data_IF_339469373657
#
_entry.id   IF_339469373657
#
_cell.length_a   1.000
_cell.length_b   1.000
_cell.length_c   1.000
_cell.angle_alpha   90.00
_cell.angle_beta   90.00
_cell.angle_gamma   90.00
#
_symmetry.space_group_name_H-M   'P 1'
#
loop_
_entity.id
_entity.type
_entity.pdbx_description
1 polymer ?
#
# COMPACT_ATOMS: atom_id res chain seq x y z
N UNK A 1 12.77 7.41 -2.40
CA UNK A 1 11.39 7.32 -2.96
C UNK A 1 11.62 6.99 -3.97
N UNK A 2 11.61 7.61 -5.09
CA UNK A 2 11.29 7.03 -6.71
C UNK A 2 11.34 5.77 -6.97
N UNK A 3 12.86 5.10 -6.48
CA UNK A 3 13.93 3.73 -6.87
C UNK A 3 12.63 3.00 -5.52
N UNK A 4 12.45 3.25 -4.88
CA UNK A 4 12.04 2.65 -3.55
C UNK A 4 10.63 2.33 -4.07
N UNK A 5 10.09 3.57 -4.94
CA UNK A 5 8.48 2.96 -5.64
C UNK A 5 8.60 2.25 -6.12
N UNK A 6 9.14 2.28 -7.54
CA UNK A 6 9.38 1.35 -8.65
C UNK A 6 9.93 -0.25 -8.13
N UNK A 7 10.88 -0.09 -6.99
CA UNK A 7 11.41 -1.57 -7.02
C UNK A 7 10.32 -2.05 -6.57
N UNK A 8 9.50 -1.80 -5.37
CA UNK A 8 8.09 -2.44 -4.40
C UNK A 8 7.21 -2.68 -5.24
N UNK A 9 6.86 -2.07 -6.57
CA UNK A 9 6.08 -2.42 -7.15
C UNK A 9 6.37 -3.04 -8.18
N UNK A 10 7.66 -3.52 -8.89
CA UNK A 10 8.04 -4.39 -9.81
C UNK A 10 8.13 -5.85 -8.78
N UNK A 11 8.42 -5.46 -7.72
CA UNK A 11 8.73 -6.86 -6.75
C UNK A 11 7.56 -7.45 -6.52
N UNK A 12 6.33 -6.68 -6.25
CA UNK A 12 5.35 -7.39 -6.44
C UNK A 12 4.49 -7.70 -7.79
N UNK A 13 5.05 -7.71 -8.67
CA UNK A 13 4.06 -8.14 -10.19
C UNK A 13 5.28 -9.61 -10.14
N UNK A 14 6.30 -9.33 -9.72
CA UNK A 14 7.13 -10.42 -10.37
C UNK A 14 6.98 -11.38 -9.52
N UNK A 15 6.79 -11.53 -8.26
CA UNK A 15 6.50 -12.48 -6.66
C UNK A 15 5.13 -13.21 -7.34
N UNK A 16 4.01 -12.14 -7.99
CA UNK A 16 2.96 -12.85 -8.33
C UNK A 16 3.08 -13.60 -9.93
N UNK A 17 4.15 -13.21 -10.57
CA UNK A 17 4.07 -14.26 -11.55
C UNK A 17 4.37 -15.23 -11.39
N UNK A 18 5.37 -15.65 -10.24
CA UNK A 18 6.10 -16.80 -9.72
C UNK A 18 4.98 -17.77 -9.70
N UNK A 19 3.69 -17.63 -9.82
CA UNK A 19 2.43 -18.68 -9.02
C UNK A 19 3.32 -19.78 -8.54
N UNK A 20 3.81 -19.42 -7.40
CA UNK A 20 3.81 -20.34 -5.76
C UNK A 20 2.53 -20.05 -5.40
N UNK A 21 2.48 -21.00 -4.19
CA UNK A 21 0.93 -21.38 -3.67
C UNK A 21 0.36 -19.90 -2.72
N UNK A 22 2.03 -19.28 -2.19
CA UNK A 22 0.93 -17.94 -1.71
C UNK A 22 1.54 -16.81 -2.05
N UNK A 23 2.24 -16.54 -3.64
CA UNK A 23 2.40 -15.36 -4.20
C UNK A 23 1.47 -14.56 -4.15
N UNK A 24 0.12 -14.45 -3.79
CA UNK A 24 -1.05 -13.54 -3.76
C UNK A 24 -0.44 -12.69 -2.23
N UNK A 25 -0.02 -13.38 -1.47
CA UNK A 25 -0.05 -12.85 -0.17
C UNK A 25 0.81 -12.08 0.56
N UNK A 26 1.82 -11.94 -0.75
CA UNK A 26 2.80 -10.67 -1.05
C UNK A 26 2.70 -9.49 -0.87
N UNK A 27 2.91 -9.10 0.53
CA UNK A 27 2.25 -7.30 0.32
C UNK A 27 3.53 -6.36 1.17
N UNK A 28 4.19 -5.41 0.43
CA UNK A 28 4.65 -4.33 1.45
C UNK A 28 3.83 -3.41 2.29
N UNK A 29 4.10 -3.10 3.51
CA UNK A 29 3.19 -2.07 4.16
C UNK A 29 3.60 -0.55 3.75
N UNK A 30 5.05 -0.68 3.32
CA UNK A 30 6.14 0.71 3.05
C UNK A 30 7.06 0.17 2.15
N UNK A 31 7.98 0.96 1.64
CA UNK A 31 9.08 0.90 1.28
C UNK A 31 9.95 2.17 0.69
N UNK A 32 9.90 3.03 2.17
CA UNK A 32 10.62 4.23 2.15
C UNK A 32 11.57 4.83 2.69
N UNK A 33 12.59 5.80 2.89
CA UNK A 33 13.27 6.30 3.94
C UNK A 33 12.63 7.19 5.03
N UNK A 34 11.78 7.49 4.49
CA UNK A 34 10.71 8.73 5.13
C UNK A 34 10.07 8.23 6.01
N UNK A 35 9.25 6.97 5.51
CA UNK A 35 8.06 6.75 6.19
C UNK A 35 8.08 5.39 6.35
N UNK A 36 7.58 4.85 7.68
CA UNK A 36 7.59 3.78 7.87
C UNK A 36 5.62 3.33 8.51
N UNK A 37 5.07 1.90 7.95
CA UNK A 37 3.79 1.90 8.35
C UNK A 37 3.58 0.47 9.26
N UNK A 38 2.90 0.57 10.41
CA UNK A 38 2.59 0.23 11.30
C UNK A 38 1.34 -0.44 11.56
N UNK A 39 0.86 -1.17 10.89
CA UNK A 39 -0.50 -1.98 10.66
C UNK A 39 -1.00 -3.01 10.99
N UNK A 40 -1.66 -3.61 11.68
CA UNK A 40 -2.60 -5.07 11.19
C UNK A 40 -3.76 -5.64 11.66
N UNK A 41 -4.26 -7.25 12.07
CA UNK A 41 -5.41 -7.05 12.16
C UNK A 41 -5.77 -6.82 13.65
N UNK A 42 -5.56 -5.83 14.61
CA UNK A 42 -5.54 -5.09 15.61
C UNK A 42 -6.55 -4.18 16.28
N UNK A 43 -6.83 -4.60 17.76
CA UNK A 43 -7.69 -3.35 17.78
C UNK A 43 -6.93 -2.21 18.41
N UNK A 44 -7.82 -1.13 18.36
CA UNK A 44 -6.46 0.25 18.04
C UNK A 44 -5.38 0.26 19.25
N UNK A 45 -6.19 -0.31 20.53
CA UNK A 45 -5.36 -0.25 21.85
C UNK A 45 -4.22 -1.20 21.89
N UNK A 46 -4.20 -1.94 20.89
CA UNK A 46 -3.56 -3.11 20.60
C UNK A 46 -2.16 -2.97 19.94
N UNK A 47 -2.02 -2.10 19.26
CA UNK A 47 -0.86 -1.16 18.47
C UNK A 47 0.59 -1.30 18.87
N UNK A 48 0.25 -0.46 20.07
CA UNK A 48 1.89 -0.25 20.77
C UNK A 48 1.77 -1.34 21.68
N UNK A 49 1.17 -2.51 21.46
CA UNK A 49 1.22 -3.64 22.53
C UNK A 49 1.94 -4.48 21.44
N UNK A 50 0.92 -4.35 20.38
CA UNK A 50 1.70 -5.43 19.49
C UNK A 50 3.38 -5.35 18.57
N UNK A 51 3.23 -4.33 17.95
CA UNK A 51 4.70 -3.71 17.67
C UNK A 51 5.63 -2.84 18.93
N UNK A 52 6.54 -3.67 19.74
CA UNK A 52 7.10 -3.04 20.83
C UNK A 52 8.58 -2.05 20.46
N UNK A 53 8.39 -2.03 19.29
CA UNK A 53 9.62 -0.57 18.69
C UNK A 53 8.86 0.45 18.55
N UNK A 54 6.88 0.46 18.48
CA UNK A 54 6.84 2.23 18.61
C UNK A 54 6.63 2.51 19.97
N UNK A 55 7.24 1.64 21.03
CA UNK A 55 7.33 1.93 22.71
C UNK A 55 8.74 2.40 23.04
N UNK A 56 9.84 2.23 21.97
CA UNK A 56 10.93 2.55 21.71
C UNK A 56 11.57 4.27 22.20
N UNK A 57 12.12 4.72 22.45
CA UNK A 57 11.97 6.26 23.03
C UNK A 57 12.85 6.63 21.21
N UNK A 58 13.78 6.04 20.89
CA UNK A 58 14.33 5.96 19.45
C UNK A 58 13.48 6.56 18.45
N UNK A 59 12.04 5.79 18.58
CA UNK A 59 11.33 6.46 17.34
C UNK A 59 10.43 7.36 18.04
N UNK A 60 10.56 8.02 17.21
CA UNK A 60 10.45 9.70 16.97
C UNK A 60 10.22 9.75 15.68
N UNK A 61 8.72 11.23 16.01
CA UNK A 61 8.18 11.42 14.39
C UNK A 61 7.72 12.68 14.32
N UNK A 62 7.83 13.45 13.60
CA UNK A 62 7.38 14.76 13.57
C UNK A 62 5.64 15.34 13.42
N UNK A 63 5.85 13.93 12.90
CA UNK A 63 3.70 13.37 11.92
C UNK A 63 3.52 11.71 12.42
N UNK A 64 2.50 11.82 12.53
CA UNK A 64 1.84 10.25 12.88
C UNK A 64 0.87 10.36 12.64
N UNK A 65 0.08 9.33 11.53
CA UNK A 65 -1.25 8.99 10.87
C UNK A 65 -1.12 8.14 11.44
N UNK A 66 -2.89 7.81 12.07
CA UNK A 66 -3.59 6.60 12.32
C UNK A 66 -5.25 6.46 11.51
N UNK A 67 -5.47 4.91 11.87
CA UNK A 67 -6.52 4.95 11.61
C UNK A 67 -7.14 3.49 11.78
N UNK A 68 -8.41 3.54 12.45
CA UNK A 68 -9.18 2.44 12.44
C UNK A 68 -9.97 2.18 11.39
N UNK A 69 -10.14 0.82 11.00
CA UNK A 69 -11.49 0.36 10.07
C UNK A 69 -12.46 -0.15 10.37
N UNK A 70 -13.54 0.47 9.92
CA UNK A 70 -14.74 -0.81 10.49
C UNK A 70 -15.09 -1.33 8.62
N UNK A 71 -15.41 -2.67 9.15
CA UNK A 71 -15.19 -3.29 7.49
C UNK A 71 -16.57 -3.91 7.61
N UNK A 72 -17.36 -4.27 6.56
CA UNK A 72 -18.83 -5.39 6.40
C UNK A 72 -18.26 -6.58 5.71
N UNK A 73 -16.63 -6.50 5.76
CA UNK A 73 -16.82 -8.12 5.40
C UNK A 73 -15.97 -8.80 6.86
N UNK A 74 -16.62 -10.10 6.70
CA UNK A 74 -16.49 -10.94 7.29
C UNK A 74 -14.94 -11.93 7.45
N UNK A 75 -14.20 -12.03 6.48
CA UNK A 75 -12.63 -12.48 6.63
C UNK A 75 -11.62 -11.24 6.51
N UNK A 76 -11.46 -11.08 7.83
CA UNK A 76 -9.91 -10.02 7.93
C UNK A 76 -8.57 -10.12 7.05
N UNK A 77 -8.59 -9.09 6.21
CA UNK A 77 -7.11 -9.18 5.50
C UNK A 77 -6.17 -8.15 6.13
N UNK A 78 -5.16 -8.79 6.45
CA UNK A 78 -3.87 -7.61 6.58
C UNK A 78 -3.90 -6.17 5.43
N UNK A 79 -3.08 -6.77 4.38
CA UNK A 79 -3.13 -5.52 3.48
C UNK A 79 -4.40 -4.65 3.72
N UNK A 80 -5.77 -5.21 4.07
CA UNK A 80 -6.66 -3.84 3.43
C UNK A 80 -6.61 -2.79 5.04
N UNK A 81 -5.95 -3.05 6.00
CA UNK A 81 -5.55 -2.40 6.94
C UNK A 81 -4.84 -0.95 6.78
N UNK A 82 -5.71 0.03 6.89
CA UNK A 82 -4.91 1.32 6.62
C UNK A 82 -3.75 1.75 7.90
N UNK A 83 -2.77 2.39 7.69
CA UNK A 83 -2.78 3.02 6.55
C UNK A 83 -1.73 2.54 5.36
N UNK A 84 -2.60 3.25 4.42
CA UNK A 84 -1.72 2.92 2.95
C UNK A 84 -0.73 3.94 2.95
N UNK A 85 0.37 3.92 1.94
CA UNK A 85 1.50 4.53 1.48
C UNK A 85 1.51 5.88 1.97
N UNK A 86 0.36 6.55 1.14
CA UNK A 86 -0.14 8.28 0.88
C UNK A 86 -1.09 8.64 1.78
N UNK A 87 -2.24 8.00 2.14
CA UNK A 87 -3.19 7.66 2.39
C UNK A 87 -3.70 6.92 3.68
N UNK A 88 -4.91 8.05 4.32
CA UNK A 88 -5.88 6.76 4.79
C UNK A 88 -7.23 7.69 4.71
N UNK A 89 -8.48 6.51 3.80
CA UNK A 89 -9.35 7.22 4.00
C UNK A 89 -10.77 6.44 4.89
N UNK A 90 -11.07 7.32 5.45
CA UNK A 90 -12.72 6.83 6.01
C UNK A 90 -13.79 7.31 5.54
N UNK A 91 -14.06 6.28 4.78
CA UNK A 91 -15.88 6.03 3.51
C UNK A 91 -15.27 5.14 3.00
N UNK A 92 -16.43 5.39 1.76
CA UNK A 92 -16.59 4.54 0.81
C UNK A 92 -16.49 5.47 -0.80
N UNK A 93 -15.49 4.89 -1.72
CA UNK A 93 -15.44 5.20 -2.92
C UNK A 93 -16.89 4.50 -3.85
N UNK A 94 -17.68 5.04 -3.92
CA UNK A 94 -18.87 4.74 -4.73
C UNK A 94 -18.45 4.63 -6.53
N UNK A 95 -17.58 5.20 -6.75
CA UNK A 95 -17.68 5.16 -8.45
C UNK A 95 -16.04 4.13 -8.68
N UNK A 96 -15.56 3.53 -7.55
CA UNK A 96 -14.39 2.73 -7.79
C UNK A 96 -13.84 2.23 -8.86
N UNK A 97 -14.89 0.74 -9.68
CA UNK A 97 -15.02 0.33 -10.79
C UNK A 97 -14.94 1.42 -12.32
N UNK A 98 -15.81 2.87 -11.94
CA UNK A 98 -15.54 3.63 -13.21
C UNK A 98 -13.76 3.87 -13.20
N UNK A 99 -13.13 4.61 -12.18
CA UNK A 99 -11.89 4.96 -11.46
C UNK A 99 -10.97 3.89 -12.11
N UNK A 100 -10.89 3.01 -12.10
CA UNK A 100 -10.19 1.43 -12.23
C UNK A 100 -10.47 1.86 -13.84
N UNK A 101 -11.41 1.54 -14.79
CA UNK A 101 -11.22 1.41 -16.18
C UNK A 101 -10.68 2.83 -16.56
N UNK A 102 -11.17 3.91 -16.27
CA UNK A 102 -10.61 5.13 -16.66
C UNK A 102 -9.24 5.33 -16.71
N UNK A 103 -8.29 4.35 -15.43
CA UNK A 103 -6.81 4.89 -15.06
C UNK A 103 -6.73 3.73 -16.20
N UNK A 104 -7.12 2.58 -16.38
CA UNK A 104 -6.48 1.52 -17.20
C UNK A 104 -6.23 2.09 -18.71
N UNK A 105 -7.78 2.61 -19.25
CA UNK A 105 -7.31 3.41 -20.42
C UNK A 105 -6.51 4.63 -20.71
N UNK A 106 -5.85 5.33 -19.59
CA UNK A 106 -5.05 6.50 -19.67
C UNK A 106 -3.28 5.40 -19.69
N UNK A 107 -3.37 4.05 -19.14
CA UNK A 107 -1.94 3.33 -18.92
C UNK A 107 -1.28 3.59 -20.49
N UNK A 108 -1.56 3.89 -21.65
CA UNK A 108 -1.25 3.28 -22.77
C UNK A 108 -0.78 5.51 -23.22
N UNK A 109 -1.20 5.93 -22.69
CA UNK A 109 -0.51 7.20 -23.06
C UNK A 109 0.04 8.21 -21.77
N UNK A 110 0.01 7.80 -20.80
CA UNK A 110 1.09 8.55 -19.59
C UNK A 110 2.57 8.48 -19.68
N UNK A 111 2.44 9.80 -19.59
CA UNK A 111 4.20 9.76 -19.81
C UNK A 111 4.63 10.86 -18.39
N UNK A 112 6.03 10.74 -18.30
CA UNK A 112 6.53 11.43 -16.67
C UNK A 112 7.89 11.72 -17.22
N UNK A 113 7.93 13.30 -16.42
CA UNK A 113 9.26 13.03 -17.11
C UNK A 113 10.65 12.98 -16.15
N UNK A 114 9.56 12.55 -14.91
CA UNK A 114 10.43 12.02 -13.45
C UNK A 114 11.03 10.61 -13.96
N UNK A 115 9.83 9.99 -13.71
CA UNK A 115 10.11 8.09 -14.19
C UNK A 115 10.42 7.77 -15.66
N UNK A 116 10.69 8.76 -16.47
CA UNK A 116 11.01 7.92 -17.48
C UNK A 116 10.52 6.76 -17.71
N UNK A 117 11.57 5.86 -18.75
CA UNK A 117 11.52 4.75 -19.00
C UNK A 117 11.12 3.65 -17.97
N UNK A 118 11.13 3.97 -16.50
CA UNK A 118 10.73 3.26 -15.18
C UNK A 118 9.04 2.88 -14.79
N UNK A 119 8.57 4.72 -16.17
CA UNK A 119 7.02 4.46 -15.80
C UNK A 119 6.06 3.26 -16.23
N UNK A 120 6.97 2.72 -17.99
CA UNK A 120 6.01 1.16 -17.75
C UNK A 120 6.16 0.08 -17.14
N UNK A 121 7.05 -0.18 -16.01
CA UNK A 121 7.51 -0.88 -15.58
C UNK A 121 6.21 -0.59 -14.29
N UNK A 122 5.36 -0.13 -14.00
CA UNK A 122 4.32 0.19 -12.72
C UNK A 122 3.08 -0.44 -13.58
N UNK A 123 3.00 -0.93 -14.48
CA UNK A 123 1.44 -0.98 -15.37
C UNK A 123 1.24 -2.27 -15.03
N UNK A 124 0.44 -2.78 -14.47
CA UNK A 124 -0.81 -2.17 -14.40
C UNK A 124 -0.55 -1.13 -13.05
N UNK A 125 -1.41 0.27 -13.08
CA UNK A 125 -1.02 1.02 -12.22
C UNK A 125 -1.97 0.27 -10.73
N UNK A 126 -3.16 0.19 -11.29
CA UNK A 126 -4.28 -0.23 -9.84
C UNK A 126 -4.81 -1.84 -10.59
N UNK A 127 -4.08 -2.88 -9.56
CA UNK A 127 -4.67 -4.22 -9.88
C UNK A 127 -6.33 -4.14 -9.66
N UNK A 128 -7.07 -4.99 -10.21
CA UNK A 128 -8.49 -5.35 -9.85
C UNK A 128 -8.58 -6.69 -8.24
#
# INVERSE_FOLDING_TARGET
>A
ERKLYVIRKTASSAIQALKLTHSREYYVPSMSCRTVIYKGLLLADQVGKYYKDLADPRVVSAIALVHQRFSTNTFPEWPLAHPYRMVCHNGEINTVKGNFNWMRAREGVMKSPVLGDDLKKLYPISFE
#
